data_IF_611087973838
#
_entry.id   IF_611087973838
#
_cell.length_a   1.000
_cell.length_b   1.000
_cell.length_c   1.000
_cell.angle_alpha   90.00
_cell.angle_beta   90.00
_cell.angle_gamma   90.00
#
_symmetry.space_group_name_H-M   'P 1'
#
loop_
_entity.id
_entity.type
_entity.pdbx_description
1 polymer ?
#
# COMPACT_ATOMS: atom_id res chain seq x y z
N UNK A 1 32.95 17.87 18.13
CA UNK A 1 32.10 17.42 19.07
C UNK A 1 31.22 16.26 18.29
N UNK A 2 31.07 14.97 18.25
CA UNK A 2 30.47 13.20 17.93
C UNK A 2 28.99 14.01 18.89
N UNK A 3 28.15 14.10 18.66
CA UNK A 3 26.87 13.87 19.19
C UNK A 3 26.30 12.78 19.28
N UNK A 4 26.53 11.90 20.29
CA UNK A 4 25.97 10.14 20.16
C UNK A 4 24.29 10.45 20.43
N UNK A 5 24.09 10.09 19.46
CA UNK A 5 22.27 9.90 19.48
C UNK A 5 21.87 8.80 20.52
N UNK A 6 21.08 8.85 21.25
CA UNK A 6 20.89 8.23 22.20
C UNK A 6 19.98 7.34 21.81
N UNK A 7 19.89 6.27 21.48
CA UNK A 7 18.51 5.13 21.11
C UNK A 7 17.66 5.18 21.80
N UNK A 8 16.38 5.87 21.01
CA UNK A 8 15.28 5.44 22.95
C UNK A 8 14.64 4.14 21.83
N UNK A 9 14.89 3.43 22.69
CA UNK A 9 14.68 2.23 22.64
C UNK A 9 12.66 2.24 23.19
N UNK A 10 11.94 2.19 21.59
CA UNK A 10 10.35 2.41 21.38
C UNK A 10 10.47 0.87 21.03
N UNK A 11 10.02 -0.12 22.18
CA UNK A 11 9.78 -1.29 21.99
C UNK A 11 8.60 -1.12 21.02
N UNK A 12 8.95 -1.75 19.79
CA UNK A 12 8.59 -2.15 18.17
C UNK A 12 7.21 -2.84 18.82
N UNK A 13 7.21 -3.82 19.76
CA UNK A 13 5.99 -4.31 20.06
C UNK A 13 5.06 -3.84 20.74
N UNK A 14 5.46 -2.52 21.79
CA UNK A 14 4.53 -1.66 22.57
C UNK A 14 3.37 -1.02 21.70
N UNK A 15 4.48 -0.30 20.26
CA UNK A 15 4.03 0.10 19.44
C UNK A 15 3.37 -0.59 18.26
N UNK A 16 3.34 -1.16 17.81
CA UNK A 16 2.90 -2.09 16.74
C UNK A 16 1.23 -2.83 17.67
N UNK A 17 0.79 -2.83 18.53
CA UNK A 17 -0.12 -3.52 19.35
C UNK A 17 -0.84 -2.21 19.20
N UNK A 18 -0.93 -0.88 19.12
CA UNK A 18 -1.35 0.13 19.01
C UNK A 18 -1.60 0.61 17.76
N UNK A 19 -2.78 0.35 16.74
CA UNK A 19 -2.96 0.96 15.35
C UNK A 19 -2.84 2.44 15.50
N UNK A 20 -1.76 2.82 15.11
CA UNK A 20 -1.19 4.14 14.47
C UNK A 20 -1.54 4.20 13.45
N UNK A 21 -2.54 5.67 13.72
CA UNK A 21 -2.65 6.18 12.78
C UNK A 21 -1.31 6.24 11.15
N UNK A 22 -1.88 6.70 10.06
CA UNK A 22 -0.80 7.18 9.21
C UNK A 22 -0.17 8.22 9.48
N UNK A 23 0.57 8.66 9.57
CA UNK A 23 0.87 9.95 10.01
C UNK A 23 0.99 11.58 8.96
N UNK A 24 0.90 11.10 7.62
CA UNK A 24 1.11 12.06 6.74
C UNK A 24 -0.30 11.94 6.40
N UNK A 25 -1.07 11.28 6.97
CA UNK A 25 -3.13 11.33 7.34
C UNK A 25 -3.54 12.30 7.95
N UNK A 26 -2.99 12.58 9.39
CA UNK A 26 -3.18 13.37 10.62
C UNK A 26 -2.26 14.80 9.74
N UNK A 27 -3.21 15.90 10.19
CA UNK A 27 -3.83 16.80 10.09
C UNK A 27 -2.52 18.01 11.11
N UNK A 28 -2.63 17.77 12.55
CA UNK A 28 -2.11 18.08 13.32
C UNK A 28 -0.30 18.11 12.98
N UNK A 29 0.44 16.32 12.66
CA UNK A 29 1.34 16.10 12.57
C UNK A 29 1.61 16.71 11.37
N UNK A 30 0.85 16.93 10.67
CA UNK A 30 1.47 17.91 8.96
C UNK A 30 1.97 19.09 10.02
N UNK A 31 0.75 19.96 10.28
CA UNK A 31 1.24 21.71 10.43
C UNK A 31 2.19 21.37 11.49
N UNK A 32 2.38 20.71 12.53
CA UNK A 32 4.13 20.82 13.33
C UNK A 32 4.97 20.21 13.02
N UNK A 33 5.18 19.56 12.08
CA UNK A 33 6.39 18.84 11.21
C UNK A 33 6.82 19.43 10.04
N UNK A 34 5.93 20.03 9.11
CA UNK A 34 5.84 20.40 7.94
C UNK A 34 7.25 21.35 7.66
N UNK A 35 7.53 22.06 9.12
CA UNK A 35 8.99 22.92 8.40
C UNK A 35 10.02 22.52 8.93
N UNK A 36 9.89 21.57 9.74
CA UNK A 36 10.90 20.61 10.76
C UNK A 36 11.54 19.41 9.99
N UNK A 37 10.96 19.20 8.98
CA UNK A 37 10.91 17.63 8.00
C UNK A 37 12.71 17.24 7.58
N UNK A 38 12.90 16.65 7.97
CA UNK A 38 14.94 15.64 7.01
C UNK A 38 14.61 15.77 5.69
N UNK A 39 15.66 15.61 4.87
CA UNK A 39 14.64 15.54 3.05
C UNK A 39 15.08 13.76 3.41
N UNK A 40 14.98 13.15 4.42
CA UNK A 40 14.76 11.41 4.76
C UNK A 40 13.42 11.52 4.85
N UNK A 41 12.63 12.44 6.19
CA UNK A 41 11.84 12.41 6.34
C UNK A 41 10.18 12.50 4.95
N UNK A 42 10.66 13.86 4.19
CA UNK A 42 10.14 14.34 3.32
C UNK A 42 9.77 12.77 2.04
N UNK A 43 11.07 12.15 2.20
CA UNK A 43 11.58 11.09 0.96
C UNK A 43 10.52 9.92 1.64
N UNK A 44 10.67 9.96 2.86
CA UNK A 44 9.72 8.51 3.28
C UNK A 44 7.97 9.01 3.52
N UNK A 45 7.60 10.18 3.40
CA UNK A 45 6.35 10.94 3.67
C UNK A 45 5.83 10.59 1.79
N UNK A 46 6.70 10.89 0.93
CA UNK A 46 6.34 10.13 -0.13
C UNK A 46 5.98 9.07 -0.66
N UNK A 47 7.02 8.27 -0.09
CA UNK A 47 7.02 6.66 -0.31
C UNK A 47 5.59 6.35 0.08
N UNK A 48 5.58 6.46 1.44
CA UNK A 48 3.91 6.64 2.22
C UNK A 48 2.76 6.92 1.51
N UNK A 49 2.91 8.00 0.70
CA UNK A 49 1.75 8.48 -0.23
C UNK A 49 1.51 7.71 -1.28
N UNK A 50 3.09 6.93 -2.00
CA UNK A 50 2.89 6.23 -3.30
C UNK A 50 2.52 4.90 -3.05
N UNK A 51 2.28 4.33 -1.86
CA UNK A 51 2.11 2.92 -1.24
C UNK A 51 0.85 2.94 -1.14
N UNK A 52 0.30 4.16 -0.60
CA UNK A 52 -1.47 4.25 -0.32
C UNK A 52 -2.38 4.51 -1.57
N UNK A 53 -1.60 5.13 -1.97
CA UNK A 53 -1.83 5.21 -3.80
C UNK A 53 -2.36 3.78 -4.35
N UNK A 54 -1.23 3.32 -4.37
CA UNK A 54 -1.01 2.01 -5.07
C UNK A 54 -2.03 0.87 -4.45
N UNK A 55 -1.94 0.76 -3.15
CA UNK A 55 -3.29 0.03 -2.66
C UNK A 55 -4.07 0.54 -2.73
N UNK A 56 -4.92 2.11 -2.86
CA UNK A 56 -6.45 1.90 -3.22
C UNK A 56 -6.70 1.85 -5.03
N UNK A 57 -5.21 2.14 -5.81
CA UNK A 57 -5.75 1.80 -7.14
C UNK A 57 -5.52 -0.01 -7.31
N UNK A 58 -4.89 -0.95 -6.66
CA UNK A 58 -4.90 -2.38 -6.56
C UNK A 58 -6.24 -2.82 -6.20
N UNK A 59 -6.93 -2.23 -5.30
CA UNK A 59 -8.12 -2.73 -4.77
C UNK A 59 -9.16 -2.34 -6.12
N UNK A 60 -9.03 -0.79 -6.52
CA UNK A 60 -9.94 -0.80 -7.34
C UNK A 60 -9.96 -1.93 -8.78
N UNK A 61 -8.98 -1.58 -9.00
CA UNK A 61 -8.31 -2.81 -10.04
C UNK A 61 -8.86 -4.13 -10.11
N UNK A 62 -8.46 -5.02 -8.78
CA UNK A 62 -9.19 -6.22 -8.44
C UNK A 62 -10.78 -6.00 -8.91
N UNK A 63 -11.36 -5.20 -8.06
CA UNK A 63 -12.53 -5.19 -8.40
C UNK A 63 -13.38 -5.54 -9.30
N UNK A 64 -12.38 -4.17 -10.66
CA UNK A 64 -12.82 -4.39 -12.16
C UNK A 64 -12.31 -5.76 -13.05
N UNK A 65 -11.03 -6.33 -12.58
CA UNK A 65 -11.05 -7.36 -12.96
C UNK A 65 -11.55 -8.56 -12.65
N UNK A 66 -11.97 -8.99 -11.40
CA UNK A 66 -12.89 -9.63 -11.07
C UNK A 66 -14.20 -9.51 -11.53
N UNK A 67 -14.69 -8.35 -11.72
CA UNK A 67 -16.22 -8.44 -12.68
C UNK A 67 -15.68 -8.98 -13.89
N UNK A 68 -14.47 -8.32 -14.95
CA UNK A 68 -14.20 -8.79 -16.12
C UNK A 68 -14.13 -10.39 -16.09
N UNK A 69 -13.42 -11.20 -15.53
CA UNK A 69 -13.57 -12.33 -15.09
C UNK A 69 -14.69 -12.91 -15.15
N UNK A 70 -15.73 -12.35 -14.25
CA UNK A 70 -16.73 -13.33 -14.48
C UNK A 70 -17.89 -13.14 -15.88
N UNK A 71 -17.74 -11.97 -16.23
CA UNK A 71 -18.44 -11.76 -18.15
C UNK A 71 -17.81 -12.82 -18.62
N UNK A 72 -16.08 -13.16 -18.62
CA UNK A 72 -15.58 -14.15 -19.80
C UNK A 72 -16.51 -15.67 -19.28
N UNK A 73 -16.40 -16.01 -17.75
CA UNK A 73 -17.01 -17.13 -17.65
C UNK A 73 -18.32 -16.88 -18.27
N UNK A 74 -19.07 -16.36 -18.11
CA UNK A 74 -20.55 -16.04 -18.50
C UNK A 74 -20.69 -16.36 -20.00
N UNK A 75 -19.50 -15.87 -20.18
CA UNK A 75 -19.13 -16.14 -22.29
C UNK A 75 -18.93 -17.23 -22.70
N UNK A 76 -18.15 -17.92 -21.78
CA UNK A 76 -17.52 -19.36 -22.08
C UNK A 76 -18.76 -20.50 -22.31
N UNK A 77 -19.66 -20.09 -20.58
CA UNK A 77 -20.94 -21.01 -21.13
C UNK A 77 -21.70 -20.76 -22.40
N UNK A 78 -22.23 -19.69 -22.41
CA UNK A 78 -22.85 -19.39 -24.12
C UNK A 78 -22.03 -19.81 -25.03
N UNK A 79 -20.91 -19.65 -25.08
CA UNK A 79 -20.56 -20.38 -26.24
C UNK A 79 -20.31 -22.16 -26.42
N UNK A 80 -20.08 -22.60 -24.94
CA UNK A 80 -20.53 -24.30 -24.91
C UNK A 80 -22.16 -24.34 -25.32
N UNK A 81 -22.70 -23.74 -24.66
CA UNK A 81 -23.91 -24.22 -25.31
C UNK A 81 -24.47 -23.93 -27.08
N UNK A 82 -23.53 -22.96 -27.61
CA UNK A 82 -23.52 -23.14 -29.10
C UNK A 82 -23.22 -24.19 -29.85
N UNK A 83 -21.95 -24.82 -29.03
CA UNK A 83 -20.95 -25.65 -29.74
C UNK A 83 -21.78 -26.79 -29.22
N UNK A 84 -22.44 -26.82 -28.70
CA UNK A 84 -23.46 -28.41 -28.38
C UNK A 84 -24.77 -28.15 -29.17
N UNK A 85 -25.17 -27.30 -29.28
CA UNK A 85 -26.10 -27.10 -30.19
C UNK A 85 -26.23 -26.86 -32.04
N UNK A 86 -24.55 -26.26 -32.03
CA UNK A 86 -24.22 -25.88 -33.61
C UNK A 86 -22.65 -26.52 -34.03
N UNK A 87 -22.03 -27.41 -34.53
CA UNK A 87 -21.40 -27.71 -35.32
C UNK A 87 -20.55 -26.84 -35.65
N UNK A 88 -20.59 -25.09 -35.26
CA UNK A 88 -19.27 -23.97 -35.69
C UNK A 88 -18.47 -24.35 -35.34
N UNK A 89 -16.98 -24.59 -36.06
CA UNK A 89 -16.04 -24.32 -35.83
C UNK A 89 -15.49 -23.17 -35.46
N UNK A 90 -16.21 -21.56 -35.54
CA UNK A 90 -16.35 -20.63 -35.51
C UNK A 90 -16.24 -20.18 -33.62
N UNK A 91 -17.41 -20.63 -33.08
CA UNK A 91 -17.23 -20.77 -31.46
C UNK A 91 -16.45 -21.79 -30.74
N UNK A 92 -15.76 -22.64 -31.47
CA UNK A 92 -14.49 -23.67 -31.06
C UNK A 92 -13.55 -22.85 -30.74
N UNK A 93 -13.16 -21.93 -31.59
CA UNK A 93 -11.87 -21.15 -31.56
C UNK A 93 -12.14 -19.45 -30.66
N UNK A 94 -13.42 -19.14 -30.85
CA UNK A 94 -13.89 -18.26 -29.50
C UNK A 94 -14.08 -18.64 -28.16
N UNK A 95 -14.37 -19.43 -28.01
CA UNK A 95 -14.02 -20.45 -26.63
C UNK A 95 -12.29 -20.90 -26.00
N UNK A 96 -11.75 -21.10 -26.87
CA UNK A 96 -10.19 -21.01 -26.82
C UNK A 96 -9.86 -19.72 -26.09
N UNK A 97 -9.97 -18.63 -27.55
CA UNK A 97 -9.20 -17.31 -26.95
C UNK A 97 -9.99 -16.78 -25.45
N UNK A 98 -11.03 -17.37 -24.84
CA UNK A 98 -11.60 -16.73 -24.45
C UNK A 98 -11.14 -17.21 -22.89
N UNK A 99 -11.17 -18.48 -23.09
CA UNK A 99 -10.28 -19.64 -21.61
C UNK A 99 -8.69 -18.71 -21.90
N UNK A 100 -7.85 -18.72 -22.53
CA UNK A 100 -6.47 -17.44 -22.56
C UNK A 100 -6.60 -16.69 -21.85
N UNK A 101 -7.85 -15.77 -22.24
CA UNK A 101 -7.81 -15.04 -21.34
C UNK A 101 -8.27 -14.59 -19.95
N UNK A 102 -9.27 -16.00 -19.59
CA UNK A 102 -9.49 -16.03 -18.08
C UNK A 102 -7.94 -16.34 -17.80
N UNK A 103 -6.93 -17.03 -18.15
CA UNK A 103 -6.04 -17.58 -17.61
C UNK A 103 -5.11 -16.57 -17.23
N UNK A 104 -5.13 -15.35 -18.49
CA UNK A 104 -4.40 -13.95 -17.94
C UNK A 104 -4.96 -13.10 -16.79
N UNK A 105 -6.24 -13.46 -16.98
CA UNK A 105 -6.86 -12.71 -15.56
C UNK A 105 -6.71 -12.81 -14.35
N UNK A 106 -6.81 -14.38 -14.19
CA UNK A 106 -6.61 -15.39 -13.16
C UNK A 106 -4.95 -14.39 -12.80
N UNK A 107 -4.06 -15.03 -13.72
CA UNK A 107 -2.49 -14.37 -13.04
C UNK A 107 -2.52 -12.45 -12.82
N UNK A 108 -3.12 -12.32 -12.83
CA UNK A 108 -3.42 -10.44 -13.21
C UNK A 108 -4.17 -10.36 -11.30
N UNK A 109 -4.80 -11.08 -11.36
CA UNK A 109 -5.87 -10.96 -10.07
C UNK A 109 -4.70 -11.63 -8.85
N UNK A 110 -3.70 -12.86 -8.89
CA UNK A 110 -3.00 -13.47 -7.82
C UNK A 110 -1.98 -12.27 -7.56
N UNK A 111 -1.46 -11.63 -8.49
CA UNK A 111 -0.58 -10.29 -8.14
C UNK A 111 -1.37 -9.00 -7.88
N UNK A 112 -2.25 -8.69 -7.73
CA UNK A 112 -2.91 -7.82 -7.30
C UNK A 112 -2.87 -8.12 -5.57
N UNK A 113 -3.89 -9.89 -5.74
CA UNK A 113 -3.96 -10.09 -3.91
C UNK A 113 -2.42 -10.09 -3.25
N UNK A 114 -1.93 -10.39 -3.98
CA UNK A 114 -0.23 -10.47 -3.06
C UNK A 114 0.06 -8.99 -2.81
N UNK A 115 0.11 -8.48 -3.67
CA UNK A 115 0.56 -6.85 -3.47
C UNK A 115 -0.55 -6.26 -2.52
N UNK A 116 -1.47 -6.33 -2.44
CA UNK A 116 -2.47 -5.99 -1.26
C UNK A 116 -2.27 -6.88 0.44
N UNK A 117 -1.89 -7.66 0.01
CA UNK A 117 -1.01 -8.60 1.65
C UNK A 117 -0.14 -8.16 2.16
N UNK A 118 0.86 -7.72 1.08
CA UNK A 118 2.22 -6.60 1.27
C UNK A 118 2.38 -5.73 1.62
N UNK A 119 1.08 -4.18 0.96
CA UNK A 119 1.78 -3.31 0.88
C UNK A 119 1.06 -2.87 2.21
N UNK A 120 -0.09 -3.50 2.84
CA UNK A 120 -0.28 -2.96 4.76
C UNK A 120 0.89 -3.03 5.77
N UNK A 121 1.78 -3.74 5.64
CA UNK A 121 2.86 -4.54 6.07
C UNK A 121 3.97 -3.63 5.64
N UNK A 122 4.34 -3.08 4.80
CA UNK A 122 5.33 -2.05 3.84
C UNK A 122 4.82 -0.93 4.35
N UNK A 123 3.75 -0.09 4.12
CA UNK A 123 2.96 0.90 4.94
C UNK A 123 3.38 1.10 6.80
N UNK A 124 3.03 0.05 7.15
CA UNK A 124 3.12 -0.29 8.65
C UNK A 124 4.40 0.24 9.05
N UNK A 125 5.23 -0.34 8.52
CA UNK A 125 7.08 -0.14 8.70
C UNK A 125 7.47 0.83 8.33
N UNK A 126 7.30 1.37 7.52
CA UNK A 126 7.59 3.14 6.79
C UNK A 126 6.97 4.40 7.63
N UNK A 127 5.92 3.78 8.26
CA UNK A 127 4.97 4.84 8.78
C UNK A 127 5.60 4.65 10.59
N UNK A 128 6.36 3.65 10.78
CA UNK A 128 7.25 3.57 11.94
C UNK A 128 7.87 3.94 11.79
N UNK A 129 8.78 4.09 10.91
CA UNK A 129 10.32 4.99 10.81
C UNK A 129 10.17 6.40 10.48
N UNK A 130 9.05 6.67 10.05
CA UNK A 130 8.53 8.18 9.91
C UNK A 130 8.23 8.62 11.60
N UNK A 131 7.57 8.18 12.05
CA UNK A 131 7.51 7.92 13.30
C UNK A 131 8.46 8.19 14.46
N UNK A 132 9.58 7.27 14.18
CA UNK A 132 10.80 7.09 15.24
C UNK A 132 11.34 8.29 14.47
N UNK A 133 11.37 8.83 13.53
CA UNK A 133 12.29 10.48 12.92
C UNK A 133 11.58 11.63 13.42
N UNK A 134 10.18 11.56 13.32
CA UNK A 134 9.39 12.68 13.94
C UNK A 134 9.67 12.75 15.64
N UNK A 135 9.70 11.51 16.41
CA UNK A 135 9.97 11.48 17.70
C UNK A 135 11.84 11.99 17.96
N UNK A 136 12.56 11.46 17.31
CA UNK A 136 13.80 12.10 17.25
C UNK A 136 13.71 13.88 17.57
N UNK A 137 13.14 14.48 16.05
CA UNK A 137 13.18 15.74 16.54
C UNK A 137 12.54 16.61 17.42
N UNK A 138 11.04 16.11 17.64
CA UNK A 138 10.55 16.09 18.92
C UNK A 138 11.16 16.76 20.12
N UNK A 139 12.13 15.28 20.66
CA UNK A 139 13.03 15.33 21.46
C UNK A 139 14.36 15.98 21.74
N UNK A 140 14.66 16.36 20.08
CA UNK A 140 15.97 17.06 20.18
C UNK A 140 15.54 18.54 20.27
N UNK A 141 14.67 19.05 20.03
CA UNK A 141 14.24 20.44 20.27
C UNK A 141 13.62 20.56 21.97
N UNK A 142 12.93 20.04 22.54
CA UNK A 142 12.78 19.91 23.71
C UNK A 142 13.86 19.63 24.65
N UNK A 143 15.06 19.00 23.62
CA UNK A 143 16.59 19.31 25.22
C UNK A 143 17.18 20.54 24.68
N UNK A 144 17.27 21.29 23.24
CA UNK A 144 18.15 22.02 23.22
C UNK A 144 17.15 23.69 23.64
N UNK A 145 15.90 23.68 23.77
CA UNK A 145 14.74 24.63 24.02
C UNK A 145 14.68 24.84 25.76
N UNK A 146 15.18 23.58 26.78
CA UNK A 146 15.26 23.43 28.15
C UNK A 146 16.84 23.83 28.32
N UNK A 147 17.78 23.92 27.21
CA UNK A 147 19.19 24.14 27.79
C UNK A 147 19.18 26.12 27.50
N UNK A 148 18.17 26.01 26.51
CA UNK A 148 18.07 28.15 26.71
C UNK A 148 17.40 28.37 27.70
N UNK A 149 16.77 27.88 29.02
CA UNK A 149 15.91 28.08 29.96
C UNK A 149 17.14 27.98 31.17
N UNK A 150 18.34 27.79 30.67
CA UNK A 150 19.23 28.08 32.21
C UNK A 150 20.62 29.30 31.84
N UNK A 151 19.72 30.36 31.39
CA UNK A 151 21.14 31.28 31.32
C UNK A 151 20.04 32.76 31.93
#
# INVERSE_FOLDING_TARGET
MKYVVKDINLEDGLIRRKKIPVLILNKEWKILFEEYMTKDMLKSAKELREMLSEEKQSELQLKIIRKQKKQLMEKILLLSEEINNSEKKESINKMEETKEQILEINKKIDELEYNLEILPKKIENLNLSLLKDTINIAYGDIKEGGSKMKT
#
